data_IF_077310716265
#
_entry.id   IF_077310716265
#
_cell.length_a   1.000
_cell.length_b   1.000
_cell.length_c   1.000
_cell.angle_alpha   90.00
_cell.angle_beta   90.00
_cell.angle_gamma   90.00
#
_symmetry.space_group_name_H-M   'P 1'
#
loop_
_entity.id
_entity.type
_entity.pdbx_description
1 polymer ?
#
# COMPACT_ATOMS: atom_id res chain seq x y z
N UNK A 1 -27.77 25.27 -3.35
CA UNK A 1 -28.40 24.47 -2.53
C UNK A 1 -27.51 22.91 -2.80
N UNK A 2 -26.60 22.53 -1.85
CA UNK A 2 -26.24 21.51 -1.63
C UNK A 2 -26.59 20.37 -0.81
N UNK A 3 -27.04 19.32 -1.46
CA UNK A 3 -26.84 18.38 -0.44
C UNK A 3 -26.14 17.88 -0.82
N UNK A 4 -24.90 17.46 0.38
CA UNK A 4 -23.74 16.22 0.00
C UNK A 4 -24.31 15.69 0.98
N UNK A 5 -24.77 14.30 0.78
CA UNK A 5 -25.45 13.32 2.21
C UNK A 5 -24.20 11.92 1.89
N UNK A 6 -23.82 11.53 3.10
CA UNK A 6 -23.50 10.37 2.98
C UNK A 6 -21.90 9.85 2.70
N UNK A 7 -21.37 9.87 3.99
CA UNK A 7 -20.10 8.57 4.25
C UNK A 7 -21.85 7.52 4.71
N UNK A 8 -21.26 6.36 3.76
CA UNK A 8 -20.24 5.11 4.66
C UNK A 8 -20.02 4.31 3.60
N UNK A 9 -18.70 3.57 3.46
CA UNK A 9 -18.21 2.79 3.06
C UNK A 9 -17.65 2.66 1.96
N UNK A 10 -16.34 2.61 1.32
CA UNK A 10 -15.06 2.69 0.31
C UNK A 10 -15.89 2.98 -0.97
N UNK A 11 -16.31 4.15 -0.70
CA UNK A 11 -16.11 4.98 -2.59
C UNK A 11 -14.82 5.21 -2.92
N UNK A 12 -14.67 4.52 -3.82
CA UNK A 12 -13.16 5.22 -5.20
C UNK A 12 -12.52 6.29 -4.80
N UNK A 13 -11.58 5.94 -3.80
CA UNK A 13 -10.62 7.59 -4.01
C UNK A 13 -10.19 7.68 -4.63
N UNK A 14 -11.34 8.77 -5.81
CA UNK A 14 -10.87 9.65 -7.13
C UNK A 14 -9.22 10.62 -6.42
N UNK A 15 -8.48 10.32 -7.13
CA UNK A 15 -6.84 11.09 -7.31
C UNK A 15 -7.41 12.17 -7.17
N UNK A 16 -7.55 13.40 -6.19
CA UNK A 16 -7.31 14.73 -5.79
C UNK A 16 -6.25 15.43 -6.60
N UNK A 17 -6.86 15.92 -7.98
CA UNK A 17 -5.81 16.20 -8.71
C UNK A 17 -4.76 17.75 -8.19
N UNK A 18 -4.83 17.73 -6.97
CA UNK A 18 -4.19 18.80 -6.49
C UNK A 18 -3.44 18.20 -5.73
N UNK A 19 -3.08 17.18 -5.90
CA UNK A 19 -1.69 16.64 -4.40
C UNK A 19 -0.62 16.03 -5.67
N UNK A 20 0.74 16.60 -5.70
CA UNK A 20 1.81 16.03 -6.15
C UNK A 20 2.07 14.77 -6.38
N UNK A 21 2.04 14.10 -7.65
CA UNK A 21 1.67 12.75 -7.59
C UNK A 21 3.55 12.75 -8.53
N UNK A 22 4.65 11.12 -7.98
CA UNK A 22 5.80 11.01 -8.50
C UNK A 22 5.38 9.50 -8.99
N UNK A 23 5.91 9.40 -9.76
CA UNK A 23 5.66 7.49 -10.22
C UNK A 23 7.35 7.19 -10.84
N UNK A 24 7.60 6.19 -10.13
CA UNK A 24 9.01 5.73 -10.56
C UNK A 24 9.03 4.33 -10.86
N UNK A 25 9.52 3.33 -11.62
CA UNK A 25 9.89 2.61 -11.85
C UNK A 25 10.77 1.29 -11.34
N UNK A 26 10.69 0.51 -10.92
CA UNK A 26 11.43 -0.33 -10.21
C UNK A 26 11.70 -1.88 -11.24
N UNK A 27 12.78 -1.94 -11.35
CA UNK A 27 13.07 -3.76 -12.30
C UNK A 27 12.58 -4.90 -11.45
N UNK A 28 11.64 -5.12 -11.49
CA UNK A 28 10.68 -6.77 -10.87
C UNK A 28 11.74 -7.82 -10.62
N UNK A 29 12.11 -8.32 -9.81
CA UNK A 29 13.37 -9.91 -9.97
C UNK A 29 12.36 -10.86 -9.12
N UNK A 30 12.09 -11.80 -9.32
CA UNK A 30 11.35 -13.05 -8.87
C UNK A 30 11.87 -13.61 -7.62
N UNK A 31 11.64 -13.49 -6.55
CA UNK A 31 12.17 -13.95 -5.16
C UNK A 31 12.77 -12.72 -4.38
N UNK A 32 13.00 -11.90 -5.28
CA UNK A 32 13.77 -10.68 -4.75
C UNK A 32 12.67 -9.71 -3.84
N UNK A 33 13.64 -9.36 -2.46
CA UNK A 33 12.93 -8.80 -1.31
C UNK A 33 13.36 -7.35 -2.42
N UNK A 34 12.37 -6.19 -1.45
CA UNK A 34 12.60 -4.67 -1.22
C UNK A 34 12.08 -4.41 -0.70
N UNK A 35 12.68 -3.06 -0.52
CA UNK A 35 12.02 -1.71 0.65
C UNK A 35 11.40 -0.84 0.37
N UNK A 36 10.26 -0.54 1.17
CA UNK A 36 10.09 1.09 0.98
C UNK A 36 10.13 1.97 1.62
N UNK A 37 11.24 3.06 1.12
CA UNK A 37 11.87 4.36 1.75
C UNK A 37 10.71 5.15 1.71
N UNK A 38 10.82 6.18 2.86
CA UNK A 38 9.73 7.10 2.54
C UNK A 38 10.28 8.38 3.50
N UNK A 39 10.97 9.42 2.27
CA UNK A 39 11.40 10.80 3.23
C UNK A 39 10.05 11.85 3.10
N UNK A 40 10.25 12.66 3.96
CA UNK A 40 9.46 13.86 4.56
C UNK A 40 11.03 15.01 4.24
N UNK A 41 11.12 15.74 3.57
CA UNK A 41 11.75 17.15 3.20
C UNK A 41 11.28 17.84 4.73
N UNK A 42 12.44 18.27 4.93
CA UNK A 42 12.64 19.33 6.21
C UNK A 42 11.46 20.68 5.90
N UNK A 43 11.38 21.08 4.87
CA UNK A 43 10.66 22.07 4.43
C UNK A 43 9.00 21.87 4.17
N UNK A 44 8.40 20.60 4.82
CA UNK A 44 7.32 20.27 5.20
C UNK A 44 6.63 20.89 5.97
N UNK A 45 5.11 21.28 6.12
CA UNK A 45 4.73 21.99 7.07
C UNK A 45 3.27 20.99 6.71
N UNK A 46 3.34 20.68 8.20
CA UNK A 46 1.66 19.98 9.00
C UNK A 46 0.72 21.54 8.80
N UNK A 47 -0.63 20.65 7.99
CA UNK A 47 -1.71 21.76 8.10
C UNK A 47 -2.03 22.19 9.32
N UNK A 48 -2.46 23.09 9.86
CA UNK A 48 -3.19 23.88 11.05
C UNK A 48 -4.06 22.85 11.55
N UNK A 49 -3.64 22.50 13.14
CA UNK A 49 -4.60 22.05 13.58
C UNK A 49 -4.18 20.26 13.08
N UNK A 50 -3.41 19.47 12.73
CA UNK A 50 -2.68 18.34 12.28
C UNK A 50 -1.91 18.36 13.53
N UNK A 51 -1.77 17.07 14.27
CA UNK A 51 -1.05 16.67 15.34
C UNK A 51 -0.09 15.64 14.61
N UNK A 52 -0.19 14.99 13.24
CA UNK A 52 0.23 13.87 12.93
C UNK A 52 0.00 14.07 11.09
N UNK A 53 1.02 12.48 10.64
CA UNK A 53 0.59 12.44 9.49
C UNK A 53 0.66 10.58 9.00
N UNK A 54 -0.81 10.03 9.14
CA UNK A 54 -1.00 8.67 8.23
C UNK A 54 -0.35 8.81 6.83
N UNK A 55 0.35 7.22 7.08
CA UNK A 55 1.42 6.86 5.73
C UNK A 55 0.48 5.57 5.56
N UNK A 56 0.00 5.33 4.86
CA UNK A 56 -0.87 4.38 4.24
C UNK A 56 0.10 3.57 3.07
N UNK A 57 0.59 2.44 3.09
CA UNK A 57 1.08 1.84 1.99
C UNK A 57 0.40 0.69 1.53
N UNK A 58 0.16 1.00 -0.11
CA UNK A 58 -0.73 0.01 -0.50
C UNK A 58 0.35 -0.59 -2.01
N UNK A 59 0.26 -1.86 -1.75
CA UNK A 59 0.78 -2.90 -2.80
C UNK A 59 -0.03 -3.76 -3.46
N UNK A 60 -0.04 -3.62 -4.88
CA UNK A 60 -0.75 -4.40 -5.66
C UNK A 60 -2.50 -3.79 -5.53
N UNK A 61 -2.34 -3.00 -5.17
CA UNK A 61 -3.56 -2.21 -4.36
C UNK A 61 -4.23 -2.91 -2.98
N UNK A 62 -3.41 -3.82 -2.24
CA UNK A 62 -4.50 -4.20 -1.10
C UNK A 62 -3.18 -3.55 -0.55
N UNK A 63 -3.62 -2.81 0.90
CA UNK A 63 -3.30 -2.19 2.18
C UNK A 63 -2.10 -3.32 2.53
N UNK A 64 -0.60 -3.07 2.79
CA UNK A 64 0.70 -3.43 3.47
C UNK A 64 0.43 -3.08 5.22
N UNK A 65 0.87 -1.54 5.32
CA UNK A 65 0.95 -1.01 6.23
C UNK A 65 0.64 0.18 6.40
N UNK A 66 0.53 0.81 7.68
CA UNK A 66 0.03 2.13 8.03
C UNK A 66 1.37 2.41 8.85
N UNK A 67 1.68 3.95 9.02
CA UNK A 67 2.38 4.41 9.69
C UNK A 67 2.27 5.44 9.88
N UNK A 68 2.18 5.99 11.87
CA UNK A 68 2.01 7.51 11.83
C UNK A 68 3.27 8.44 12.53
N UNK A 69 3.09 9.60 11.80
CA UNK A 69 4.67 10.17 12.20
C UNK A 69 4.00 11.36 12.79
N UNK A 70 3.87 11.76 13.74
CA UNK A 70 3.79 12.31 14.90
C UNK A 70 4.58 13.97 14.75
N UNK A 71 3.81 15.18 14.51
CA UNK A 71 4.18 16.37 14.48
C UNK A 71 5.40 16.70 15.11
N UNK A 72 5.51 16.22 16.53
CA UNK A 72 6.65 16.42 17.93
C UNK A 72 7.55 15.74 17.32
N UNK A 73 7.50 14.60 16.75
CA UNK A 73 8.95 13.90 16.07
C UNK A 73 9.65 14.46 14.77
N UNK A 74 8.73 15.57 14.24
CA UNK A 74 9.30 16.36 12.95
C UNK A 74 10.15 17.58 13.75
N UNK A 75 11.34 17.39 14.03
CA UNK A 75 11.55 18.85 14.47
C UNK A 75 12.55 19.43 13.36
N UNK A 76 11.97 19.69 12.21
CA UNK A 76 12.57 20.51 11.55
C UNK A 76 14.27 19.74 10.50
N UNK A 77 14.01 18.30 11.21
CA UNK A 77 15.27 17.75 10.44
C UNK A 77 14.91 17.04 9.58
N UNK A 78 13.79 16.63 9.06
CA UNK A 78 13.00 16.24 8.28
C UNK A 78 13.05 14.60 8.62
N UNK A 79 12.51 13.73 7.90
CA UNK A 79 12.31 12.01 8.55
C UNK A 79 12.59 11.37 7.56
N UNK A 80 13.20 10.59 7.26
CA UNK A 80 13.14 9.28 6.75
C UNK A 80 12.92 7.61 7.43
N UNK A 81 12.31 7.18 7.22
CA UNK A 81 11.29 6.09 7.52
C UNK A 81 11.50 5.25 6.30
N UNK A 82 11.60 3.90 6.66
CA UNK A 82 12.34 2.32 6.14
C UNK A 82 10.98 1.61 6.55
N UNK A 83 10.60 1.10 5.79
CA UNK A 83 9.40 -0.02 5.39
C UNK A 83 10.01 -1.15 5.01
N UNK A 84 10.66 -2.21 5.45
CA UNK A 84 10.96 -3.58 5.70
C UNK A 84 9.87 -4.85 5.65
N UNK A 85 9.04 -4.29 6.50
CA UNK A 85 7.92 -5.60 6.69
C UNK A 85 6.78 -5.14 7.68
N UNK A 86 6.01 -5.77 7.20
CA UNK A 86 4.99 -5.49 8.70
C UNK A 86 4.63 -6.73 9.34
N UNK A 87 4.27 -6.39 10.60
CA UNK A 87 4.22 -7.31 11.67
C UNK A 87 2.79 -7.98 10.93
N UNK A 88 3.06 -9.28 11.43
CA UNK A 88 1.71 -10.87 11.30
C UNK A 88 1.56 -11.25 12.69
N UNK A 89 1.02 -12.28 12.78
CA UNK A 89 0.06 -12.79 14.37
C UNK A 89 1.69 -13.47 15.30
N UNK A 90 1.70 -13.47 16.24
CA UNK A 90 3.16 -14.08 16.93
C UNK A 90 4.06 -13.04 16.66
N UNK A 91 5.22 -13.95 16.50
CA UNK A 91 6.80 -13.22 16.25
C UNK A 91 7.15 -13.30 15.03
N UNK A 92 6.36 -12.95 14.12
CA UNK A 92 6.62 -12.90 12.73
C UNK A 92 6.59 -11.76 12.03
N UNK A 93 7.04 -11.34 11.04
CA UNK A 93 7.04 -10.63 10.09
C UNK A 93 6.58 -10.78 8.43
N UNK A 94 6.10 -10.10 8.03
CA UNK A 94 6.06 -10.16 6.39
C UNK A 94 6.81 -9.42 5.83
N UNK A 95 7.84 -9.67 5.07
CA UNK A 95 8.77 -8.73 3.93
C UNK A 95 8.21 -8.95 2.36
N UNK A 96 8.46 -8.12 1.64
CA UNK A 96 7.58 -8.21 0.99
C UNK A 96 8.49 -8.60 -0.24
N UNK A 97 8.20 -9.42 -1.18
CA UNK A 97 9.12 -10.02 -2.12
C UNK A 97 8.45 -10.01 -3.53
N UNK A 98 8.90 -9.77 -4.53
CA UNK A 98 8.38 -9.99 -6.02
C UNK A 98 8.08 -11.27 -6.68
N UNK A 99 7.22 -11.64 -7.26
CA UNK A 99 6.54 -13.00 -7.72
C UNK A 99 5.91 -13.24 -8.92
N UNK A 100 5.87 -14.57 -9.46
CA UNK A 100 5.71 -14.09 -10.66
C UNK A 100 3.98 -14.03 -11.00
N UNK A 101 3.48 -13.88 -12.23
CA UNK A 101 1.94 -13.77 -11.99
C UNK A 101 1.54 -15.09 -12.92
N UNK A 102 0.93 -15.97 -12.74
CA UNK A 102 0.34 -17.16 -13.28
C UNK A 102 -0.64 -16.73 -13.53
N UNK A 103 -0.83 -17.03 -15.43
CA UNK A 103 -2.56 -16.84 -15.90
C UNK A 103 -3.18 -18.15 -16.04
N UNK A 104 -4.20 -18.23 -15.66
CA UNK A 104 -5.34 -19.20 -16.24
C UNK A 104 -6.09 -19.31 -17.41
N UNK A 105 -5.93 -19.80 -18.09
CA UNK A 105 -6.40 -19.99 -19.70
C UNK A 105 -8.19 -20.08 -19.31
N UNK A 106 -8.75 -21.13 -18.73
CA UNK A 106 -10.01 -21.27 -18.41
C UNK A 106 -10.73 -20.71 -17.19
N UNK A 107 -11.22 -19.61 -17.29
CA UNK A 107 -11.79 -18.85 -16.25
C UNK A 107 -13.03 -18.50 -16.66
N UNK A 108 -13.99 -18.32 -15.42
CA UNK A 108 -15.30 -17.88 -15.95
C UNK A 108 -15.68 -16.74 -15.99
N UNK A 109 -16.77 -16.09 -16.40
CA UNK A 109 -16.72 -14.62 -16.70
C UNK A 109 -16.54 -14.10 -15.14
N UNK A 110 -17.18 -13.86 -14.27
CA UNK A 110 -16.79 -13.61 -13.06
C UNK A 110 -15.99 -13.15 -12.43
N UNK A 111 -14.52 -14.47 -13.14
CA UNK A 111 -13.72 -14.36 -12.72
C UNK A 111 -12.63 -13.23 -13.69
N UNK A 112 -12.96 -13.24 -14.67
CA UNK A 112 -12.60 -12.43 -15.32
C UNK A 112 -12.67 -10.95 -15.23
N UNK A 113 -13.90 -10.83 -14.98
CA UNK A 113 -14.51 -9.30 -14.50
C UNK A 113 -13.51 -8.53 -13.26
N UNK A 114 -13.39 -9.62 -12.06
CA UNK A 114 -12.51 -9.32 -11.16
C UNK A 114 -11.59 -9.04 -11.45
N UNK A 115 -10.92 -10.39 -11.71
CA UNK A 115 -9.21 -9.53 -12.55
C UNK A 115 -8.97 -8.49 -13.30
N UNK A 116 -9.81 -8.26 -13.82
CA UNK A 116 -9.64 -6.83 -14.78
C UNK A 116 -9.56 -5.78 -13.82
N UNK A 117 -10.23 -6.14 -12.71
CA UNK A 117 -9.77 -4.62 -11.73
C UNK A 117 -9.16 -4.88 -10.73
N UNK A 118 -8.52 -6.45 -10.67
CA UNK A 118 -7.14 -6.28 -10.09
C UNK A 118 -5.73 -6.03 -10.42
N UNK A 119 -6.02 -6.13 -12.14
CA UNK A 119 -4.37 -5.89 -12.88
C UNK A 119 -4.73 -4.53 -12.73
N UNK A 120 -5.38 -3.79 -12.50
CA UNK A 120 -5.61 -2.19 -12.70
C UNK A 120 -4.87 -1.51 -11.51
N UNK A 121 -4.55 -2.47 -10.47
CA UNK A 121 -3.31 -2.13 -9.69
C UNK A 121 -2.55 -3.24 -9.14
N UNK A 122 -2.10 -4.28 -10.15
CA UNK A 122 -0.99 -5.03 -9.80
C UNK A 122 -0.04 -4.27 -10.10
N UNK A 123 1.22 -4.51 -9.75
CA UNK A 123 2.86 -3.96 -10.23
C UNK A 123 2.88 -2.33 -9.45
N UNK A 124 2.17 -2.13 -8.53
CA UNK A 124 1.87 -0.84 -8.22
C UNK A 124 2.55 -0.89 -6.32
N UNK A 125 2.97 0.07 -6.17
CA UNK A 125 3.25 0.49 -4.98
C UNK A 125 2.31 1.85 -4.61
N UNK A 126 1.84 1.89 -3.90
CA UNK A 126 0.98 3.44 -3.74
C UNK A 126 1.09 3.61 -2.15
N UNK A 127 1.65 4.61 -2.05
CA UNK A 127 1.81 5.43 -0.62
C UNK A 127 0.84 7.11 -0.77
N UNK A 128 -0.44 6.48 0.63
CA UNK A 128 -1.32 7.36 0.49
C UNK A 128 -1.06 8.19 1.90
N UNK A 129 -0.90 9.70 2.05
CA UNK A 129 -1.05 10.57 2.76
C UNK A 129 -1.79 11.44 3.39
N UNK A 130 -2.18 11.20 4.58
CA UNK A 130 -3.46 11.55 5.31
C UNK A 130 -3.01 12.19 6.19
N UNK A 131 -3.37 14.05 6.41
CA UNK A 131 -3.13 14.51 8.55
C UNK A 131 -4.33 14.33 8.52
N UNK A 132 -3.73 13.89 10.46
CA UNK A 132 -4.43 13.59 11.20
C UNK A 132 -4.63 14.53 12.55
N UNK A 133 -5.66 14.68 13.02
CA UNK A 133 -5.59 15.49 14.08
C UNK A 133 -5.46 14.45 15.37
N UNK A 134 -5.49 15.44 16.17
CA UNK A 134 -4.96 14.81 18.17
C UNK A 134 -5.91 13.65 18.52
N UNK A 135 -6.86 13.55 18.18
CA UNK A 135 -8.20 12.47 18.90
C UNK A 135 -7.83 11.41 18.05
N UNK A 136 -7.48 11.53 16.54
CA UNK A 136 -7.70 10.16 16.30
C UNK A 136 -5.80 9.54 16.04
N UNK A 137 -5.00 9.89 16.95
CA UNK A 137 -3.99 9.09 16.92
C UNK A 137 -4.23 7.95 17.97
N UNK A 138 -4.97 7.92 18.84
CA UNK A 138 -5.22 6.29 19.74
C UNK A 138 -6.28 5.06 18.98
N UNK A 139 -6.61 5.71 17.56
CA UNK A 139 -6.93 4.64 16.98
C UNK A 139 -5.88 3.87 15.35
N UNK A 140 -5.42 2.60 15.92
CA UNK A 140 -4.69 1.52 14.73
C UNK A 140 -3.51 0.91 15.02
N UNK A 141 -3.52 0.98 15.80
CA UNK A 141 -2.48 -0.98 15.58
C UNK A 141 -3.26 -1.82 15.33
N UNK A 142 -4.59 -2.70 15.33
CA UNK A 142 -5.45 -3.47 15.62
C UNK A 142 -6.26 -3.99 14.45
N UNK A 143 -6.92 -2.87 13.67
CA UNK A 143 -8.16 -3.20 12.53
C UNK A 143 -7.83 -3.47 10.68
N UNK A 144 -6.37 -3.42 10.88
CA UNK A 144 -6.00 -3.83 9.32
C UNK A 144 -5.68 -5.00 9.01
N UNK A 145 -6.11 -6.10 9.84
CA UNK A 145 -6.06 -7.42 9.17
C UNK A 145 -5.24 -7.80 7.86
N UNK A 146 -4.61 -8.35 8.09
CA UNK A 146 -4.17 -8.70 6.53
C UNK A 146 -5.39 -9.14 5.64
N UNK A 147 -5.86 -8.63 4.77
CA UNK A 147 -6.42 -9.75 3.00
C UNK A 147 -5.47 -10.59 2.90
N UNK A 148 -5.95 -12.23 2.77
CA UNK A 148 -5.66 -13.32 2.36
C UNK A 148 -4.89 -12.04 0.97
N UNK A 149 -3.57 -12.79 0.90
CA UNK A 149 -3.16 -12.42 -0.61
C UNK A 149 -3.90 -13.55 -1.90
N UNK A 150 -4.94 -13.14 -2.38
CA UNK A 150 -5.28 -14.20 -2.99
C UNK A 150 -4.31 -14.09 -3.98
N UNK A 151 -4.31 -15.86 -4.55
CA UNK A 151 -3.35 -16.42 -5.56
C UNK A 151 -3.11 -15.41 -6.81
N UNK A 152 -1.47 -15.55 -7.04
CA UNK A 152 -1.10 -14.54 -8.74
C UNK A 152 -2.23 -15.54 -9.66
N UNK A 153 -2.72 -16.62 -9.84
CA UNK A 153 -3.33 -16.91 -10.93
C UNK A 153 -4.31 -15.81 -11.34
N UNK A 154 -4.38 -15.34 -12.57
CA UNK A 154 -4.70 -14.49 -12.93
C UNK A 154 -5.46 -14.52 -14.65
N UNK A 155 -6.81 -14.65 -14.55
CA UNK A 155 -7.66 -14.71 -15.75
C UNK A 155 -6.86 -14.56 -17.21
N UNK A 156 -5.92 -15.43 -18.31
CA UNK A 156 -5.47 -14.80 -19.15
C UNK A 156 -6.23 -13.44 -20.10
N UNK A 157 -7.45 -13.60 -19.82
CA UNK A 157 -8.62 -13.05 -20.91
C UNK A 157 -8.41 -11.51 -19.68
N UNK A 158 -7.98 -11.21 -18.50
CA UNK A 158 -8.23 -10.61 -17.69
C UNK A 158 -6.99 -9.84 -18.14
N UNK A 159 -6.00 -10.10 -18.12
CA UNK A 159 -4.59 -9.57 -18.93
C UNK A 159 -4.60 -8.92 -19.83
N UNK A 160 -5.54 -9.64 -20.78
CA UNK A 160 -4.98 -8.89 -22.47
C UNK A 160 -6.17 -8.19 -22.07
N UNK A 161 -7.35 -8.42 -21.92
CA UNK A 161 -8.78 -6.57 -21.78
C UNK A 161 -8.27 -5.58 -20.91
N UNK A 162 -7.15 -5.67 -19.77
CA UNK A 162 -7.12 -4.53 -18.84
C UNK A 162 -6.06 -3.32 -19.89
N UNK A 163 -5.45 -4.32 -20.67
CA UNK A 163 -4.27 -3.77 -21.38
C UNK A 163 -2.45 -3.47 -20.86
N UNK A 164 -2.70 -4.03 -19.60
CA UNK A 164 -1.61 -3.62 -18.87
C UNK A 164 -0.07 -5.08 -18.73
N UNK A 165 0.43 -4.36 -19.22
CA UNK A 165 1.57 -5.80 -19.34
C UNK A 165 2.38 -5.79 -17.69
N UNK A 166 1.44 -6.41 -17.12
CA UNK A 166 2.03 -6.92 -15.65
C UNK A 166 2.79 -8.37 -15.36
N UNK A 167 4.06 -8.68 -15.42
CA UNK A 167 4.59 -9.92 -15.03
C UNK A 167 4.72 -10.29 -13.66
N UNK A 168 4.30 -9.42 -12.51
CA UNK A 168 5.19 -9.77 -11.17
C UNK A 168 4.09 -8.50 -10.73
N UNK A 169 4.03 -9.39 -9.65
CA UNK A 169 2.97 -8.94 -8.31
C UNK A 169 4.15 -8.95 -6.64
N UNK A 170 3.22 -8.89 -5.34
CA UNK A 170 4.00 -9.02 -4.66
C UNK A 170 3.93 -10.15 -3.58
N UNK A 171 4.23 -11.08 -3.60
CA UNK A 171 4.32 -12.08 -2.27
C UNK A 171 5.12 -12.02 -0.88
N UNK A 172 4.56 -12.30 0.00
CA UNK A 172 5.45 -12.20 1.16
C UNK A 172 6.35 -13.45 1.79
N UNK A 173 7.51 -13.17 2.40
CA UNK A 173 8.49 -13.91 2.89
C UNK A 173 8.01 -13.69 4.67
N UNK A 174 7.88 -14.61 5.32
CA UNK A 174 7.30 -15.00 6.57
C UNK A 174 8.94 -14.84 6.99
N UNK A 175 9.35 -14.03 7.71
CA UNK A 175 10.47 -13.90 8.83
C UNK A 175 10.68 -13.96 10.03
N UNK A 176 11.26 -14.22 10.99
CA UNK A 176 10.91 -14.23 12.57
C UNK A 176 11.29 -12.18 13.22
N UNK A 177 10.72 -11.76 14.28
CA UNK A 177 11.00 -10.55 14.26
C UNK A 177 12.04 -10.05 14.62
N UNK A 178 13.12 -11.02 15.17
CA UNK A 178 13.97 -11.23 15.65
C UNK A 178 15.61 -10.72 14.33
N UNK A 179 14.95 -10.95 13.08
CA UNK A 179 15.84 -11.37 12.20
C UNK A 179 15.86 -9.90 11.17
N UNK A 180 14.66 -8.71 11.76
CA UNK A 180 14.61 -7.96 11.55
C UNK A 180 15.30 -6.71 12.22
N UNK A 181 16.33 -6.16 11.01
CA UNK A 181 17.41 -5.38 11.76
C UNK A 181 16.77 -3.85 12.59
N UNK A 182 16.14 -3.81 13.28
CA UNK A 182 15.20 -2.70 13.80
C UNK A 182 16.33 -1.80 13.29
N UNK A 183 16.09 -0.27 13.07
CA UNK A 183 16.53 1.00 13.05
C UNK A 183 16.04 1.38 14.35
#
# INVERSE_FOLDING_TARGET
MAVIDQLPGIAARQKDKNVPFVARSIEARTGSSYTIAVEISQAFNFLSGANGLALDVYIDGRHFTSRIIHKDNFNGSGLSSVIESRAQDGPHQAMPIFSDIRTIEEADQATVEKDMERVKKMGTIEVHLEFIDGAEIEKDAAELAPQDYASFDIAHKAMIKSGQAVSHGTSHKTIPSDEVIGC
#
